data_IF_729561975741
#
_entry.id   IF_729561975741
#
_cell.length_a   1.000
_cell.length_b   1.000
_cell.length_c   1.000
_cell.angle_alpha   90.00
_cell.angle_beta   90.00
_cell.angle_gamma   90.00
#
_symmetry.space_group_name_H-M   'P 1'
#
loop_
_entity.id
_entity.type
_entity.pdbx_description
1 polymer ?
#
# COMPACT_ATOMS: atom_id res chain seq x y z
N UNK A 1 5.10 -2.85 -0.29
CA UNK A 1 4.98 -1.73 0.58
C UNK A 1 5.58 -2.71 1.84
N UNK A 2 5.98 -3.62 2.65
CA UNK A 2 6.92 -3.93 3.27
C UNK A 2 8.18 -2.97 3.32
N UNK A 3 8.60 -2.68 2.43
CA UNK A 3 9.72 -1.22 1.94
C UNK A 3 9.71 -0.26 2.89
N UNK A 4 8.32 0.36 3.16
CA UNK A 4 8.24 1.55 3.66
C UNK A 4 8.03 1.55 5.36
N UNK A 5 8.10 0.55 6.03
CA UNK A 5 8.54 0.70 7.10
C UNK A 5 9.93 0.21 7.10
N UNK A 6 10.70 -0.53 6.94
CA UNK A 6 12.35 -0.57 6.89
C UNK A 6 12.64 1.53 5.98
N UNK A 7 12.35 1.80 5.33
CA UNK A 7 12.10 3.49 4.37
C UNK A 7 11.97 4.26 5.71
N UNK A 8 11.39 4.09 6.93
CA UNK A 8 10.89 5.17 7.50
C UNK A 8 11.21 4.89 9.02
N UNK A 9 12.27 3.49 8.98
CA UNK A 9 13.04 3.00 10.20
C UNK A 9 14.11 3.69 10.17
N UNK A 10 14.83 3.51 8.61
CA UNK A 10 16.00 4.16 8.38
C UNK A 10 16.47 5.58 8.05
N UNK A 11 15.08 6.33 7.91
CA UNK A 11 14.60 7.65 8.10
C UNK A 11 14.78 8.22 9.14
N UNK A 12 14.66 7.64 10.42
CA UNK A 12 14.44 7.77 11.56
C UNK A 12 15.80 7.98 11.89
N UNK A 13 17.08 6.97 11.62
CA UNK A 13 18.32 6.91 12.15
C UNK A 13 19.17 7.79 10.85
N UNK A 14 18.52 8.30 10.13
CA UNK A 14 19.42 9.14 9.14
C UNK A 14 20.71 9.59 9.26
N UNK A 15 20.16 9.89 10.83
CA UNK A 15 21.44 11.01 11.34
C UNK A 15 22.68 10.45 11.92
N UNK A 16 22.11 8.99 12.76
CA UNK A 16 22.97 8.97 13.54
C UNK A 16 23.62 6.98 12.64
N UNK A 17 22.94 6.68 11.44
CA UNK A 17 23.46 5.89 10.81
C UNK A 17 24.84 5.99 10.74
N UNK A 18 25.67 6.88 9.92
CA UNK A 18 26.55 6.98 8.75
C UNK A 18 27.90 7.45 10.10
N UNK A 19 27.35 7.73 11.78
CA UNK A 19 27.99 7.34 12.65
C UNK A 19 28.11 6.12 13.27
N UNK A 20 28.00 5.22 12.88
CA UNK A 20 28.08 3.87 12.91
C UNK A 20 28.44 2.99 12.08
N UNK A 21 28.89 3.63 10.67
CA UNK A 21 29.12 3.22 9.66
C UNK A 21 28.38 2.61 8.60
N UNK A 22 27.20 2.53 9.10
CA UNK A 22 25.65 1.83 8.19
C UNK A 22 25.41 3.18 7.11
N UNK A 23 25.23 2.62 5.95
CA UNK A 23 25.18 3.07 4.11
C UNK A 23 23.95 2.38 4.06
N UNK A 24 22.99 2.95 4.80
CA UNK A 24 21.35 2.69 4.90
C UNK A 24 21.23 3.37 3.40
N UNK A 25 19.41 2.69 2.51
CA UNK A 25 19.24 3.14 1.49
C UNK A 25 18.57 4.93 1.75
N UNK A 26 18.28 5.31 3.00
CA UNK A 26 18.07 6.09 3.36
C UNK A 26 19.07 7.44 3.24
N UNK A 27 20.11 6.49 3.65
CA UNK A 27 21.39 7.77 4.19
C UNK A 27 22.38 7.78 2.93
N UNK A 28 22.08 7.34 1.79
CA UNK A 28 22.30 7.12 0.61
C UNK A 28 21.75 8.09 -0.50
N UNK A 29 20.37 8.06 -0.37
CA UNK A 29 19.18 8.85 -0.98
C UNK A 29 19.24 10.44 -0.37
N UNK A 30 19.87 10.80 0.40
CA UNK A 30 19.60 11.45 1.21
C UNK A 30 18.33 12.03 1.97
N UNK A 31 18.10 12.76 2.80
CA UNK A 31 16.89 12.95 3.74
C UNK A 31 15.63 13.45 2.93
N UNK A 32 16.09 14.20 1.66
CA UNK A 32 14.71 14.17 0.92
C UNK A 32 14.09 13.22 -0.26
N UNK A 33 15.03 12.35 -0.34
CA UNK A 33 15.38 11.26 -1.70
C UNK A 33 14.50 10.42 -0.78
N UNK A 34 14.96 10.07 0.58
CA UNK A 34 14.25 9.03 1.58
C UNK A 34 12.84 9.33 2.40
N UNK A 35 12.38 10.47 2.05
CA UNK A 35 11.22 11.08 2.26
C UNK A 35 10.08 10.98 1.20
N UNK A 36 10.76 11.29 -0.59
CA UNK A 36 9.87 10.58 -1.19
C UNK A 36 9.65 9.40 -1.65
N UNK A 37 10.75 8.48 -1.43
CA UNK A 37 10.59 7.44 -1.57
C UNK A 37 9.64 6.36 -0.93
N UNK A 38 9.16 7.15 1.04
CA UNK A 38 8.80 6.78 1.36
C UNK A 38 7.16 6.91 1.00
N UNK A 39 6.85 8.00 0.57
CA UNK A 39 5.59 8.22 0.17
C UNK A 39 5.10 7.74 -0.66
N UNK A 40 5.88 7.56 -1.94
CA UNK A 40 5.43 6.24 -2.90
C UNK A 40 5.92 4.88 -3.04
N UNK A 41 6.31 4.56 -1.68
CA UNK A 41 5.88 3.22 -1.03
C UNK A 41 4.63 3.21 -0.81
N UNK A 42 3.87 3.76 0.07
CA UNK A 42 2.77 3.84 0.59
C UNK A 42 1.50 4.36 -1.34
N UNK A 43 1.87 4.96 -1.78
CA UNK A 43 0.86 5.52 -2.91
C UNK A 43 1.03 4.34 -4.21
N UNK A 44 2.24 3.93 -4.43
CA UNK A 44 1.99 3.57 -5.31
C UNK A 44 1.08 1.78 -5.66
N UNK A 45 1.79 1.01 -4.00
CA UNK A 45 0.30 -0.29 -4.43
C UNK A 45 -0.99 -0.10 -4.09
N UNK A 46 -1.22 1.31 -4.23
CA UNK A 46 -2.85 1.98 -4.44
C UNK A 46 -3.34 1.07 -5.80
N UNK A 47 -3.03 1.99 -6.83
CA UNK A 47 -3.22 1.82 -8.22
C UNK A 47 -2.75 0.64 -8.67
N UNK A 48 -1.84 0.04 -8.25
CA UNK A 48 -1.53 -1.47 -8.41
C UNK A 48 -2.25 -2.41 -8.12
N UNK A 49 -2.81 -2.50 -7.03
CA UNK A 49 -3.60 -2.90 -6.36
C UNK A 49 -4.85 -2.94 -7.07
N UNK A 50 -5.66 -2.17 -7.68
CA UNK A 50 -6.47 -1.85 -8.77
C UNK A 50 -6.24 -2.12 -10.11
N UNK A 51 -5.25 -2.00 -10.84
CA UNK A 51 -4.43 -2.34 -12.14
C UNK A 51 -4.84 -4.31 -11.77
N UNK A 52 -4.66 -5.11 -10.82
CA UNK A 52 -4.23 -6.40 -10.45
C UNK A 52 -5.24 -7.18 -10.27
N UNK A 53 -6.15 -6.24 -9.25
CA UNK A 53 -7.84 -6.79 -9.48
C UNK A 53 -8.16 -6.81 -10.78
N UNK A 54 -8.06 -5.83 -11.19
CA UNK A 54 -9.23 -5.62 -12.77
C UNK A 54 -8.31 -6.62 -13.37
N UNK A 55 -7.43 -7.03 -13.68
CA UNK A 55 -6.69 -7.88 -14.48
C UNK A 55 -6.74 -9.34 -13.89
N UNK A 56 -6.56 -9.59 -12.57
CA UNK A 56 -7.40 -10.87 -12.59
C UNK A 56 -8.34 -11.47 -12.41
N UNK A 57 -9.81 -10.25 -12.89
CA UNK A 57 -10.99 -10.34 -13.11
C UNK A 57 -11.06 -11.15 -14.99
N UNK A 58 -10.34 -9.94 -15.31
CA UNK A 58 -10.26 -10.12 -16.84
C UNK A 58 -10.59 -10.96 -17.23
N UNK A 59 -8.77 -12.31 -16.83
CA UNK A 59 -8.27 -13.25 -16.95
C UNK A 59 -9.56 -14.56 -16.55
N UNK A 60 -10.12 -14.32 -15.38
CA UNK A 60 -11.54 -15.51 -15.41
C UNK A 60 -12.33 -15.65 -15.90
N UNK A 61 -12.70 -13.97 -16.50
CA UNK A 61 -13.80 -13.98 -17.53
C UNK A 61 -13.28 -14.36 -18.78
N UNK A 62 -12.15 -14.44 -19.22
CA UNK A 62 -11.90 -15.19 -20.38
C UNK A 62 -11.46 -16.41 -20.77
N UNK A 63 -11.49 -17.31 -19.23
CA UNK A 63 -11.16 -18.95 -19.10
C UNK A 63 -12.47 -19.57 -18.84
N UNK A 64 -13.47 -18.24 -18.87
CA UNK A 64 -15.13 -19.38 -18.91
C UNK A 64 -15.46 -19.35 -17.95
N UNK A 65 -14.98 -18.12 -16.67
CA UNK A 65 -15.21 -18.11 -15.26
C UNK A 65 -16.81 -17.44 -15.03
N UNK A 66 -16.99 -17.77 -14.28
CA UNK A 66 -19.01 -17.75 -13.52
C UNK A 66 -18.95 -16.24 -14.50
N UNK A 67 -18.35 -15.15 -14.64
CA UNK A 67 -18.91 -13.95 -15.35
C UNK A 67 -19.55 -14.71 -17.43
N UNK A 68 -18.60 -15.42 -17.69
CA UNK A 68 -19.22 -15.95 -18.71
C UNK A 68 -20.47 -16.83 -18.89
N UNK A 69 -20.58 -17.33 -18.14
CA UNK A 69 -21.74 -18.45 -18.03
C UNK A 69 -23.44 -17.99 -16.99
N UNK A 70 -22.35 -17.20 -16.24
CA UNK A 70 -23.39 -16.90 -15.12
C UNK A 70 -24.33 -15.54 -15.72
N UNK A 71 -25.53 -15.84 -15.89
CA UNK A 71 -26.40 -14.47 -15.67
C UNK A 71 -26.03 -13.28 -14.81
N UNK A 72 -27.28 -12.51 -15.46
CA UNK A 72 -27.02 -11.26 -14.90
C UNK A 72 -26.68 -10.73 -13.55
N UNK A 73 -27.35 -11.90 -12.53
CA UNK A 73 -26.87 -11.29 -11.07
C UNK A 73 -25.24 -11.73 -11.18
N UNK A 74 -24.44 -12.49 -11.30
CA UNK A 74 -23.45 -12.82 -11.29
C UNK A 74 -22.96 -11.80 -11.90
N UNK A 75 -22.71 -11.16 -12.95
CA UNK A 75 -21.87 -9.93 -13.43
C UNK A 75 -22.33 -8.76 -11.99
N UNK A 76 -23.29 -8.64 -11.89
CA UNK A 76 -23.85 -7.67 -10.56
C UNK A 76 -22.94 -7.74 -9.74
N UNK A 77 -22.80 -8.76 -8.54
CA UNK A 77 -22.21 -9.17 -7.60
C UNK A 77 -20.89 -9.14 -7.62
N UNK A 78 -20.01 -9.23 -8.82
CA UNK A 78 -18.56 -9.17 -9.29
C UNK A 78 -18.81 -7.82 -9.29
N UNK A 79 -19.35 -6.68 -9.27
CA UNK A 79 -19.21 -5.60 -9.70
C UNK A 79 -19.64 -4.51 -8.55
N UNK A 80 -20.30 -5.32 -7.51
CA UNK A 80 -20.41 -4.71 -6.37
C UNK A 80 -19.03 -5.13 -5.37
N UNK A 81 -19.01 -5.98 -5.51
CA UNK A 81 -17.62 -6.48 -4.87
C UNK A 81 -16.15 -5.72 -5.04
N UNK A 82 -16.27 -5.02 -6.57
CA UNK A 82 -14.75 -3.91 -6.97
C UNK A 82 -15.42 -2.95 -6.32
N UNK A 83 -16.49 -2.57 -6.52
CA UNK A 83 -16.84 -1.07 -5.80
C UNK A 83 -16.61 -0.84 -4.50
N UNK A 84 -16.84 -2.11 -3.45
CA UNK A 84 -16.61 -2.49 -2.47
C UNK A 84 -15.18 -2.32 -2.37
N UNK A 85 -14.46 -2.68 -2.70
CA UNK A 85 -12.91 -2.94 -2.56
C UNK A 85 -12.28 -1.69 -2.74
N UNK A 86 -12.70 -0.85 -4.25
CA UNK A 86 -12.57 0.78 -4.21
C UNK A 86 -13.09 1.62 -3.07
N UNK A 87 -13.99 1.14 -2.34
CA UNK A 87 -14.68 2.16 -1.24
C UNK A 87 -13.38 1.96 -0.27
N UNK A 88 -13.00 0.74 -0.35
CA UNK A 88 -11.91 0.03 1.00
C UNK A 88 -10.71 1.28 0.85
N UNK A 89 -10.14 0.89 -0.41
CA UNK A 89 -9.04 1.79 -0.92
C UNK A 89 -9.06 3.31 -0.28
N UNK A 90 -10.22 3.77 -0.44
CA UNK A 90 -10.10 5.03 0.03
C UNK A 90 -10.41 5.71 1.34
N UNK A 91 -11.15 4.74 1.71
CA UNK A 91 -10.82 4.25 3.37
C UNK A 91 -9.34 4.26 4.20
N UNK A 92 -8.75 3.90 3.14
CA UNK A 92 -7.27 4.00 3.98
C UNK A 92 -6.81 5.00 3.57
N UNK A 93 -6.78 5.69 2.62
CA UNK A 93 -6.27 7.05 2.28
C UNK A 93 -6.07 7.79 3.59
N UNK A 94 -7.11 8.34 4.38
CA UNK A 94 -6.71 8.66 5.90
C UNK A 94 -5.34 8.16 6.82
N UNK A 95 -5.46 6.90 6.35
CA UNK A 95 -3.83 5.88 7.44
C UNK A 95 -3.03 6.66 7.08
N UNK A 96 -2.69 6.18 5.33
CA UNK A 96 -1.94 6.57 4.91
C UNK A 96 -1.13 8.12 4.99
N UNK A 97 -2.10 9.71 4.71
CA UNK A 97 -2.12 10.64 5.13
C UNK A 97 -1.24 11.25 6.25
N UNK A 98 -2.16 9.98 7.53
CA UNK A 98 -1.49 10.26 8.93
C UNK A 98 0.13 9.83 9.24
N UNK A 99 0.30 8.67 8.24
CA UNK A 99 1.68 7.96 8.23
C UNK A 99 2.73 9.19 7.32
N UNK A 100 1.72 9.34 6.63
CA UNK A 100 3.43 10.65 5.64
C UNK A 100 2.95 12.37 6.34
N UNK A 101 2.57 12.64 6.55
CA UNK A 101 2.04 13.60 7.32
C UNK A 101 3.36 14.27 7.94
N UNK A 102 4.04 13.22 9.24
CA UNK A 102 5.21 14.10 10.05
C UNK A 102 6.17 14.23 9.00
N UNK A 103 6.35 13.16 8.17
CA UNK A 103 7.24 12.76 7.07
C UNK A 103 7.57 14.31 5.98
N UNK A 104 6.35 14.20 5.80
CA UNK A 104 6.20 15.52 4.58
C UNK A 104 6.82 16.46 5.23
N UNK A 105 6.48 16.81 6.30
CA UNK A 105 7.00 18.44 7.49
C UNK A 105 7.82 18.50 8.23
N UNK A 106 9.21 17.48 7.59
CA UNK A 106 10.15 17.70 7.94
C UNK A 106 10.51 16.69 9.43
N UNK A 107 9.89 15.81 9.82
CA UNK A 107 10.26 15.25 11.00
C UNK A 107 11.26 14.12 10.95
N UNK A 108 12.15 14.29 11.91
CA UNK A 108 13.44 13.36 12.07
C UNK A 108 13.26 12.48 13.33
N UNK A 109 13.90 11.42 13.89
CA UNK A 109 14.30 11.13 14.92
C UNK A 109 13.18 10.42 15.39
N UNK A 110 13.11 10.26 17.01
CA UNK A 110 11.88 9.68 17.75
C UNK A 110 10.90 9.98 17.46
N UNK A 111 10.76 11.09 16.94
CA UNK A 111 8.93 12.14 16.65
C UNK A 111 8.66 10.75 15.48
N UNK A 112 9.06 10.18 14.60
CA UNK A 112 8.71 9.29 13.58
C UNK A 112 7.89 8.29 13.54
N UNK A 113 8.12 7.95 15.27
CA UNK A 113 7.53 6.61 15.95
C UNK A 113 5.81 6.15 15.07
N UNK A 114 5.16 7.19 15.54
CA UNK A 114 3.49 7.22 15.32
C UNK A 114 3.87 7.07 13.62
N UNK A 115 4.57 7.65 12.81
CA UNK A 115 4.22 7.48 11.63
C UNK A 115 4.87 5.74 10.99
N UNK A 116 5.82 5.27 11.49
CA UNK A 116 6.09 3.67 11.77
C UNK A 116 5.52 2.82 11.86
N UNK A 117 4.15 2.77 13.36
CA UNK A 117 2.63 2.35 13.38
C UNK A 117 1.78 2.33 12.59
N UNK A 118 1.27 3.66 12.11
CA UNK A 118 0.58 4.40 11.25
C UNK A 118 0.76 3.67 9.71
N UNK A 119 1.74 3.47 9.28
CA UNK A 119 2.46 2.36 7.90
C UNK A 119 2.29 1.09 8.35
N UNK A 120 3.20 0.68 9.09
CA UNK A 120 2.20 -1.06 9.61
C UNK A 120 0.93 -1.26 9.55
N UNK A 121 -0.05 -0.17 10.67
CA UNK A 121 -1.39 -0.72 10.18
C UNK A 121 -2.34 -0.71 8.69
N UNK A 122 -1.54 0.47 8.41
CA UNK A 122 -1.92 0.91 6.54
C UNK A 122 -1.40 -0.47 5.83
N UNK A 123 -0.16 -1.12 5.84
CA UNK A 123 0.28 -2.22 5.30
C UNK A 123 -0.84 -3.42 5.96
N UNK A 124 -0.75 -3.57 6.96
CA UNK A 124 -1.25 -5.15 7.26
C UNK A 124 -2.76 -4.55 6.54
N UNK A 125 -3.81 -3.80 6.87
CA UNK A 125 -4.86 -3.47 6.53
C UNK A 125 -5.26 -3.66 5.29
N UNK A 126 -4.52 -2.64 4.54
CA UNK A 126 -3.77 -2.71 2.41
C UNK A 126 -3.81 -4.52 2.18
N UNK A 127 -3.07 -5.36 2.83
CA UNK A 127 -2.64 -6.85 2.45
C UNK A 127 -3.61 -7.25 2.41
N UNK A 128 -4.54 -7.63 3.79
CA UNK A 128 -5.71 -8.47 3.98
C UNK A 128 -6.19 -8.10 3.21
N UNK A 129 -7.19 -6.96 2.58
CA UNK A 129 -8.35 -6.82 1.82
C UNK A 129 -7.74 -6.98 0.30
N UNK A 130 -6.42 -6.55 0.14
CA UNK A 130 -5.98 -7.40 -1.39
C UNK A 130 -6.17 -8.80 -1.23
N UNK A 131 -5.73 -9.38 -0.10
CA UNK A 131 -5.24 -11.16 -0.25
C UNK A 131 -7.33 -11.34 -0.29
N UNK A 132 -8.24 -10.88 0.55
CA UNK A 132 -9.57 -11.41 0.41
C UNK A 132 -10.15 -10.97 -1.26
N UNK A 133 -9.64 -9.77 -1.67
CA UNK A 133 -10.27 -9.43 -3.11
C UNK A 133 -10.15 -10.11 -3.95
N UNK A 134 -8.79 -10.96 -3.79
CA UNK A 134 -8.22 -11.50 -5.11
C UNK A 134 -8.41 -13.12 -4.79
N UNK A 135 -9.11 -13.29 -3.91
CA UNK A 135 -9.24 -15.04 -2.97
C UNK A 135 -10.92 -14.64 -3.91
N UNK A 136 -11.76 -13.69 -3.28
CA UNK A 136 -13.07 -13.84 -4.05
C UNK A 136 -13.31 -13.82 -5.48
N UNK A 137 -12.16 -12.85 -6.28
CA UNK A 137 -12.31 -13.29 -7.84
C UNK A 137 -11.93 -14.56 -8.18
N UNK A 138 -11.25 -15.43 -7.76
CA UNK A 138 -10.83 -16.63 -7.86
C UNK A 138 -11.58 -17.86 -7.73
N UNK A 139 -12.88 -17.38 -7.09
CA UNK A 139 -14.16 -18.45 -6.29
C UNK A 139 -15.12 -18.47 -7.54
#
# INVERSE_FOLDING_TARGET
IACSLLMVNNLRDIGTDPLHGKRTLAVRLGERGARAAFCAMLAVPIPLGVIALWWARSAHEAQGGVGASGGAATAVVGYLLYLVYLAYLLLLVPLAVRAVRPVLRGVAGRALIPSLRDAGLYELVYGIATAVALAVVAL
#
